data_IF_300072942627
#
_entry.id   IF_300072942627
#
_cell.length_a   1.000
_cell.length_b   1.000
_cell.length_c   1.000
_cell.angle_alpha   90.00
_cell.angle_beta   90.00
_cell.angle_gamma   90.00
#
_symmetry.space_group_name_H-M   'P 1'
#
loop_
_entity.id
_entity.type
_entity.pdbx_description
1 polymer ?
#
# COMPACT_ATOMS: atom_id res chain seq x y z
N UNK A 1 51.19 25.00 24.45
CA UNK A 1 50.78 26.12 24.65
C UNK A 1 50.11 25.82 25.66
N UNK A 2 49.83 26.97 26.67
CA UNK A 2 49.87 26.50 28.60
C UNK A 2 48.18 26.72 28.52
N UNK A 3 47.22 26.23 28.92
CA UNK A 3 45.59 26.55 28.85
C UNK A 3 45.65 27.66 30.31
N UNK A 4 44.59 28.88 29.99
CA UNK A 4 45.20 30.14 30.53
C UNK A 4 44.32 30.02 32.07
N UNK A 5 43.38 28.76 31.60
CA UNK A 5 42.58 28.17 33.04
C UNK A 5 43.35 27.59 33.76
N UNK A 6 44.11 27.02 33.62
CA UNK A 6 45.12 25.85 34.72
C UNK A 6 46.37 26.40 35.41
N UNK A 7 46.39 27.93 35.69
CA UNK A 7 47.76 28.34 35.88
C UNK A 7 47.19 29.21 37.60
N UNK A 8 45.99 28.93 37.89
CA UNK A 8 45.79 29.81 38.85
C UNK A 8 45.72 29.50 40.64
N UNK A 9 45.76 28.31 40.71
CA UNK A 9 46.14 27.95 42.43
C UNK A 9 47.24 26.65 42.49
N UNK A 10 48.14 26.74 42.98
CA UNK A 10 49.37 25.65 43.16
C UNK A 10 48.75 24.31 43.79
N UNK A 11 47.55 23.77 43.67
CA UNK A 11 46.76 22.33 43.73
C UNK A 11 46.15 22.28 42.29
N UNK A 12 47.26 20.91 41.42
CA UNK A 12 46.47 20.73 40.17
C UNK A 12 45.29 20.76 39.84
N UNK A 13 44.45 21.52 39.33
CA UNK A 13 43.10 21.39 39.01
C UNK A 13 43.29 21.41 37.47
N UNK A 14 42.78 20.59 36.83
CA UNK A 14 42.91 20.70 35.21
C UNK A 14 41.46 20.93 34.48
N UNK A 15 41.23 22.05 33.37
CA UNK A 15 39.57 21.96 33.09
C UNK A 15 39.56 20.65 32.92
N UNK A 16 38.15 20.37 32.21
CA UNK A 16 37.72 18.94 31.46
C UNK A 16 38.40 18.89 30.48
N UNK A 17 38.57 19.58 29.51
CA UNK A 17 39.79 19.15 28.03
C UNK A 17 41.03 19.06 28.47
N UNK A 18 41.48 19.71 29.32
CA UNK A 18 43.34 19.34 29.67
C UNK A 18 43.56 18.08 30.18
N UNK A 19 42.42 17.51 30.89
CA UNK A 19 41.91 16.71 31.58
C UNK A 19 42.15 15.26 30.73
N UNK A 20 41.16 15.41 29.30
CA UNK A 20 41.02 14.83 28.65
C UNK A 20 41.99 14.35 27.58
N UNK A 21 43.30 15.34 27.22
CA UNK A 21 44.10 15.53 26.74
C UNK A 21 45.42 14.40 27.44
N UNK A 22 45.49 15.09 29.23
CA UNK A 22 46.74 14.30 29.84
C UNK A 22 46.01 13.14 29.87
N UNK A 23 44.77 12.48 30.10
CA UNK A 23 44.04 11.21 29.88
C UNK A 23 44.77 10.25 28.46
N UNK A 24 44.89 11.09 27.46
CA UNK A 24 45.19 10.53 26.26
C UNK A 24 46.83 10.24 26.41
N UNK A 25 47.34 10.64 26.80
CA UNK A 25 49.10 10.90 27.18
C UNK A 25 49.25 9.37 27.81
N UNK A 26 48.65 9.02 29.05
CA UNK A 26 49.17 8.09 29.83
C UNK A 26 48.42 7.15 29.18
N UNK A 27 48.48 7.10 27.51
CA UNK A 27 47.85 5.24 26.98
C UNK A 27 49.03 4.93 26.96
N UNK A 28 50.37 5.48 27.55
CA UNK A 28 51.60 4.87 27.43
C UNK A 28 51.91 3.59 28.60
N UNK A 29 52.87 3.13 28.37
CA UNK A 29 52.88 1.80 29.62
C UNK A 29 53.71 1.80 30.96
N UNK A 30 53.68 2.95 31.51
CA UNK A 30 53.49 3.83 33.06
C UNK A 30 52.87 3.31 34.09
N UNK A 31 51.23 2.76 33.39
CA UNK A 31 50.80 2.26 34.57
C UNK A 31 50.93 0.86 35.42
N UNK A 32 51.91 0.29 34.53
CA UNK A 32 52.30 -1.28 35.36
C UNK A 32 52.84 -1.02 37.00
N UNK A 33 53.60 -0.18 36.52
CA UNK A 33 53.94 0.42 38.11
C UNK A 33 53.80 0.63 39.55
N UNK A 34 52.76 1.48 39.48
CA UNK A 34 51.76 1.90 40.14
C UNK A 34 50.63 0.82 40.81
N UNK A 35 51.61 0.18 42.16
CA UNK A 35 50.66 -1.16 42.64
C UNK A 35 49.45 -0.25 43.86
N UNK A 36 49.48 0.67 43.28
CA UNK A 36 48.00 1.39 44.20
C UNK A 36 46.52 0.74 43.97
N UNK A 37 45.77 -0.35 44.38
CA UNK A 37 44.67 -0.91 44.44
C UNK A 37 43.19 0.02 44.49
N UNK A 38 43.92 1.03 45.50
CA UNK A 38 43.01 2.47 45.35
C UNK A 38 42.94 3.16 44.41
N UNK A 39 43.88 3.48 43.64
CA UNK A 39 44.10 4.44 42.59
C UNK A 39 43.67 3.91 41.04
N UNK A 40 43.51 2.30 40.73
CA UNK A 40 42.88 1.43 40.37
C UNK A 40 41.08 1.42 40.60
N UNK A 41 40.82 1.40 41.64
CA UNK A 41 39.28 1.37 42.01
C UNK A 41 38.98 2.59 41.55
N UNK A 42 39.49 3.80 42.25
CA UNK A 42 38.87 5.16 41.57
C UNK A 42 38.64 5.08 39.61
N UNK A 43 39.41 5.07 39.45
CA UNK A 43 39.88 4.90 37.82
C UNK A 43 38.48 3.77 37.40
N UNK A 44 38.40 2.82 37.95
CA UNK A 44 36.97 2.11 37.35
C UNK A 44 35.58 2.38 37.79
N UNK A 45 35.70 3.41 38.63
CA UNK A 45 34.58 3.86 39.38
C UNK A 45 34.22 5.09 38.46
N UNK A 46 34.83 5.77 37.86
CA UNK A 46 34.82 6.79 36.99
C UNK A 46 34.25 6.65 35.78
N UNK A 47 35.04 5.62 35.05
CA UNK A 47 34.93 4.75 34.03
C UNK A 47 33.65 4.19 33.58
N UNK A 48 32.88 3.75 34.85
CA UNK A 48 31.36 3.32 34.94
C UNK A 48 30.82 4.58 34.86
N UNK A 49 30.99 5.47 36.18
CA UNK A 49 30.20 6.69 35.91
C UNK A 49 30.22 7.19 34.64
N UNK A 50 31.17 7.57 33.87
CA UNK A 50 31.04 8.22 32.79
C UNK A 50 30.45 7.42 31.54
N UNK A 51 30.30 6.00 31.63
CA UNK A 51 29.51 4.79 30.54
C UNK A 51 28.28 5.40 30.66
N UNK A 52 27.90 5.19 32.12
CA UNK A 52 26.45 5.53 32.48
C UNK A 52 25.73 6.57 31.85
N UNK A 53 27.18 7.89 31.66
CA UNK A 53 26.50 8.78 31.48
C UNK A 53 26.34 9.45 29.58
N UNK A 54 27.16 8.93 29.49
CA UNK A 54 26.78 8.65 28.00
C UNK A 54 25.86 7.71 27.57
N UNK A 55 25.63 6.48 28.17
CA UNK A 55 24.50 5.43 27.81
C UNK A 55 23.05 6.48 27.98
N UNK A 56 23.26 7.72 28.75
CA UNK A 56 21.77 8.01 29.17
C UNK A 56 21.57 9.13 28.49
N UNK A 57 22.83 9.98 27.82
CA UNK A 57 22.78 11.23 27.02
C UNK A 57 21.98 10.30 25.67
N UNK A 58 22.61 9.17 24.94
CA UNK A 58 22.13 8.06 23.59
C UNK A 58 20.62 8.19 24.31
N UNK A 59 20.55 7.89 25.05
CA UNK A 59 18.83 7.24 24.92
C UNK A 59 18.27 8.67 25.30
N UNK A 60 18.32 9.69 25.74
CA UNK A 60 17.49 11.03 25.82
C UNK A 60 18.03 11.63 24.17
N UNK A 61 18.57 11.26 23.26
CA UNK A 61 18.54 11.55 21.75
C UNK A 61 17.58 10.98 21.08
N UNK A 62 17.65 9.34 21.36
CA UNK A 62 16.88 8.59 20.88
C UNK A 62 15.55 8.74 21.63
N UNK A 63 14.97 8.78 22.86
CA UNK A 63 13.49 9.22 23.27
C UNK A 63 13.33 10.46 22.17
N UNK A 64 14.22 11.82 22.30
CA UNK A 64 13.35 12.63 21.33
C UNK A 64 13.12 12.43 20.40
N UNK A 65 14.21 11.73 19.62
CA UNK A 65 13.78 11.56 18.18
C UNK A 65 12.73 10.80 17.80
N UNK A 66 12.38 9.49 18.64
CA UNK A 66 10.92 9.02 18.89
C UNK A 66 9.77 10.31 19.00
N UNK A 67 10.01 10.84 20.07
CA UNK A 67 8.47 11.66 20.35
C UNK A 67 8.54 12.95 19.19
N UNK A 68 9.59 12.67 18.10
CA UNK A 68 9.71 13.83 16.87
C UNK A 68 8.96 13.30 15.43
N UNK A 69 9.42 11.52 15.92
CA UNK A 69 8.75 10.83 15.08
C UNK A 69 7.10 10.53 15.11
N UNK A 70 7.12 10.70 16.42
CA UNK A 70 5.67 10.11 16.85
C UNK A 70 4.16 11.42 16.35
N UNK A 71 5.22 12.40 16.84
CA UNK A 71 4.50 14.40 16.54
C UNK A 71 4.04 13.81 14.97
N UNK A 72 5.16 13.53 14.18
CA UNK A 72 4.96 13.91 12.16
C UNK A 72 3.79 12.18 12.15
N UNK A 73 4.23 11.66 12.69
CA UNK A 73 2.85 10.39 12.31
C UNK A 73 1.58 11.05 12.85
N UNK A 74 1.60 11.33 13.76
CA UNK A 74 0.14 11.66 14.31
C UNK A 74 -0.55 12.82 14.07
N UNK A 75 0.91 13.73 12.95
CA UNK A 75 -0.02 14.71 12.13
C UNK A 75 -0.21 14.22 10.50
N UNK A 76 0.71 13.25 10.03
CA UNK A 76 0.19 12.89 8.48
C UNK A 76 -1.32 12.13 9.24
N UNK A 77 -1.72 11.23 10.22
CA UNK A 77 -2.49 10.58 10.86
C UNK A 77 -3.81 11.59 10.23
N UNK A 78 -3.48 12.53 11.05
CA UNK A 78 -5.17 13.74 10.86
C UNK A 78 -5.39 14.41 9.46
N UNK A 79 -3.75 14.62 8.98
CA UNK A 79 -4.40 15.07 7.29
C UNK A 79 -4.64 13.92 6.51
N UNK A 80 -4.47 12.73 6.98
CA UNK A 80 -5.23 11.62 5.99
C UNK A 80 -6.28 11.33 6.61
N UNK A 81 -6.86 11.38 8.22
CA UNK A 81 -8.10 11.43 8.27
C UNK A 81 -9.01 12.79 7.83
N UNK A 82 -8.67 13.91 7.63
CA UNK A 82 -9.08 14.98 7.12
C UNK A 82 -9.30 14.56 5.38
N UNK A 83 -8.06 14.23 4.88
CA UNK A 83 -8.66 14.16 3.29
C UNK A 83 -9.68 12.68 3.03
N UNK A 84 -9.77 11.95 4.02
CA UNK A 84 -10.73 10.70 3.96
C UNK A 84 -12.62 11.62 4.09
N UNK A 85 -12.62 12.30 4.97
CA UNK A 85 -13.57 13.09 5.14
C UNK A 85 -13.92 14.27 3.90
N UNK A 86 -12.86 14.09 3.30
CA UNK A 86 -13.34 15.25 2.14
C UNK A 86 -13.88 14.28 0.72
N UNK A 87 -12.80 13.14 0.56
CA UNK A 87 -13.84 11.95 -0.08
C UNK A 87 -15.04 11.78 -0.18
N UNK A 88 -15.06 11.04 0.79
CA UNK A 88 -15.85 10.43 1.41
C UNK A 88 -17.54 11.97 1.25
N UNK A 89 -17.49 12.92 1.59
CA UNK A 89 -18.34 14.13 1.20
C UNK A 89 -18.45 14.24 -0.44
N UNK A 90 -17.43 14.08 -1.04
CA UNK A 90 -17.30 14.19 -2.56
C UNK A 90 -18.25 13.23 -3.07
N UNK A 91 -18.13 11.57 -2.48
CA UNK A 91 -18.31 10.35 -2.83
C UNK A 91 -20.40 10.54 -2.91
N UNK A 92 -20.63 10.92 -1.44
CA UNK A 92 -21.93 11.25 -1.11
C UNK A 92 -22.65 12.08 -2.22
N UNK A 93 -22.29 13.37 -2.37
CA UNK A 93 -22.68 13.99 -3.66
C UNK A 93 -22.59 13.43 -4.81
N UNK A 94 -21.81 12.63 -5.42
CA UNK A 94 -22.15 12.37 -6.85
C UNK A 94 -22.84 11.19 -6.47
N UNK A 95 -23.01 10.75 -5.46
CA UNK A 95 -24.09 9.51 -5.57
C UNK A 95 -25.35 9.98 -5.26
N UNK A 96 -25.66 11.07 -4.84
CA UNK A 96 -26.96 11.64 -4.77
C UNK A 96 -27.52 12.48 -6.27
N UNK A 97 -26.06 12.87 -6.98
CA UNK A 97 -26.23 13.61 -8.38
C UNK A 97 -26.59 12.05 -9.36
N UNK A 98 -26.01 11.22 -9.01
CA UNK A 98 -26.78 10.33 -9.67
C UNK A 98 -28.10 9.09 -9.35
N UNK A 99 -28.42 9.35 -7.62
CA UNK A 99 -30.03 9.01 -7.91
C UNK A 99 -30.85 9.99 -8.24
N UNK A 100 -30.25 11.09 -8.13
CA UNK A 100 -31.56 12.53 -8.96
C UNK A 100 -31.54 12.06 -10.44
N UNK A 101 -30.83 11.76 -11.05
CA UNK A 101 -30.43 11.23 -12.42
C UNK A 101 -31.58 10.35 -12.91
N UNK A 102 -31.47 9.18 -11.66
CA UNK A 102 -31.99 7.62 -11.95
C UNK A 102 -33.39 8.23 -12.12
N UNK A 103 -33.86 8.96 -10.94
CA UNK A 103 -35.33 9.19 -10.99
C UNK A 103 -35.80 9.63 -11.99
N UNK A 104 -35.10 10.85 -12.51
CA UNK A 104 -35.21 11.56 -13.63
C UNK A 104 -35.68 10.55 -14.81
N UNK A 105 -34.58 9.41 -14.94
CA UNK A 105 -34.92 8.37 -15.93
C UNK A 105 -36.18 7.70 -15.75
N UNK A 106 -36.37 7.16 -14.72
CA UNK A 106 -37.07 6.43 -14.00
C UNK A 106 -38.35 7.06 -14.36
N UNK A 107 -38.51 8.40 -14.18
CA UNK A 107 -39.76 9.30 -14.44
C UNK A 107 -39.98 9.59 -16.20
N UNK A 108 -39.29 9.92 -16.15
CA UNK A 108 -39.08 10.33 -18.47
C UNK A 108 -39.47 8.78 -18.73
N UNK A 109 -39.23 7.56 -18.46
CA UNK A 109 -39.77 5.87 -18.88
C UNK A 109 -40.96 5.78 -18.27
N UNK A 110 -41.14 6.09 -17.38
CA UNK A 110 -42.74 6.32 -17.13
C UNK A 110 -44.07 7.38 -17.44
N UNK A 111 -43.10 8.32 -18.04
CA UNK A 111 -44.17 9.20 -18.98
C UNK A 111 -44.11 8.24 -20.49
N UNK A 112 -42.64 7.93 -20.90
CA UNK A 112 -42.66 7.02 -22.36
C UNK A 112 -43.48 5.93 -22.01
N UNK A 113 -43.91 5.37 -21.11
CA UNK A 113 -44.49 3.72 -21.22
C UNK A 113 -45.69 4.52 -21.26
N UNK A 114 -46.17 5.33 -20.61
CA UNK A 114 -47.56 6.03 -20.66
C UNK A 114 -48.02 6.28 -22.00
N UNK A 115 -47.04 7.06 -22.88
CA UNK A 115 -47.27 7.92 -24.32
C UNK A 115 -47.47 6.51 -24.96
N UNK A 116 -46.88 5.44 -24.65
CA UNK A 116 -46.63 4.17 -25.96
C UNK A 116 -47.90 3.67 -25.19
N UNK A 117 -48.54 3.40 -23.99
CA UNK A 117 -50.00 2.95 -24.13
C UNK A 117 -50.98 3.86 -24.67
N UNK A 118 -50.72 4.97 -25.07
CA UNK A 118 -51.47 5.94 -26.03
C UNK A 118 -51.21 6.03 -27.37
N UNK A 119 -50.33 5.50 -27.81
CA UNK A 119 -50.02 5.45 -29.39
C UNK A 119 -50.21 4.11 -29.64
N UNK A 120 -50.10 2.86 -28.89
CA UNK A 120 -50.51 1.42 -29.05
C UNK A 120 -51.85 1.30 -29.39
N UNK A 121 -52.57 1.91 -28.72
CA UNK A 121 -54.30 2.46 -28.87
C UNK A 121 -54.59 2.71 -30.62
N UNK A 122 -53.31 3.51 -30.92
CA UNK A 122 -53.87 4.18 -32.34
C UNK A 122 -53.02 4.34 -33.12
N UNK A 123 -53.51 2.97 -34.10
CA UNK A 123 -52.38 3.11 -34.82
C UNK A 123 -51.63 3.90 -36.46
N UNK A 124 -50.29 3.91 -36.28
CA UNK A 124 -49.33 3.91 -36.79
C UNK A 124 -48.17 4.73 -36.47
N UNK A 125 -48.11 5.23 -35.74
CA UNK A 125 -46.60 6.58 -35.45
C UNK A 125 -45.78 6.03 -34.86
N UNK A 126 -46.35 4.51 -33.71
CA UNK A 126 -44.90 4.03 -32.74
C UNK A 126 -43.77 3.43 -33.54
N UNK A 127 -44.07 2.93 -34.53
CA UNK A 127 -43.26 1.58 -35.37
C UNK A 127 -42.05 2.34 -35.63
N UNK A 128 -41.78 3.81 -36.43
CA UNK A 128 -40.75 4.89 -36.53
C UNK A 128 -39.75 5.13 -35.49
N UNK A 129 -40.34 5.79 -34.36
CA UNK A 129 -40.01 6.46 -32.84
C UNK A 129 -39.17 4.43 -32.09
N UNK A 130 -39.68 3.69 -32.03
CA UNK A 130 -39.68 2.74 -31.68
C UNK A 130 -38.15 1.85 -32.06
N UNK A 131 -38.20 1.99 -33.69
CA UNK A 131 -36.90 1.67 -34.67
C UNK A 131 -36.12 2.67 -34.67
N UNK A 132 -35.96 4.04 -34.17
CA UNK A 132 -34.74 4.98 -33.60
C UNK A 132 -34.70 4.86 -32.22
N UNK A 133 -35.34 4.28 -31.40
CA UNK A 133 -34.64 4.07 -29.47
C UNK A 133 -34.46 2.45 -30.12
N UNK A 134 -34.33 1.47 -30.96
CA UNK A 134 -33.71 0.45 -30.97
C UNK A 134 -31.95 0.57 -31.58
N UNK A 135 -32.29 1.74 -32.68
CA UNK A 135 -31.33 2.19 -32.66
C UNK A 135 -30.06 2.56 -32.31
N UNK A 136 -30.69 3.90 -30.81
CA UNK A 136 -29.89 4.27 -29.57
C UNK A 136 -29.71 3.31 -28.76
N UNK A 137 -30.25 2.13 -28.66
CA UNK A 137 -29.77 1.45 -27.58
C UNK A 137 -28.68 0.13 -28.54
N UNK A 138 -29.04 -0.21 -29.48
CA UNK A 138 -27.67 -1.02 -30.28
C UNK A 138 -26.54 0.23 -29.94
N UNK A 139 -26.85 2.21 -30.30
CA UNK A 139 -25.33 2.44 -30.69
C UNK A 139 -24.83 2.97 -28.39
N UNK A 140 -25.79 2.64 -27.69
CA UNK A 140 -25.81 2.53 -26.63
C UNK A 140 -24.75 1.41 -25.81
N UNK A 141 -25.15 0.45 -26.68
CA UNK A 141 -24.51 -1.04 -26.49
C UNK A 141 -23.10 -1.40 -26.98
N UNK A 142 -23.10 -0.61 -28.09
CA UNK A 142 -21.60 -0.81 -28.76
C UNK A 142 -20.79 0.63 -27.79
N UNK A 143 -21.17 1.33 -27.30
CA UNK A 143 -20.38 2.44 -26.39
C UNK A 143 -19.98 1.44 -25.44
N UNK A 144 -21.36 0.91 -24.80
CA UNK A 144 -20.72 0.44 -23.26
C UNK A 144 -19.62 -0.77 -23.58
N UNK A 145 -19.61 -1.53 -24.70
CA UNK A 145 -18.69 -2.73 -25.36
C UNK A 145 -17.21 -2.23 -25.78
N UNK A 146 -17.50 -0.93 -26.12
CA UNK A 146 -15.80 -0.51 -26.58
C UNK A 146 -15.26 0.04 -25.03
N UNK A 147 -15.85 0.65 -24.79
CA UNK A 147 -15.69 1.32 -23.09
C UNK A 147 -14.92 0.25 -22.06
N UNK A 148 -15.66 -1.08 -21.91
CA UNK A 148 -15.31 -2.52 -21.62
C UNK A 148 -14.02 -2.75 -22.26
N UNK A 149 -13.92 -3.07 -23.68
CA UNK A 149 -12.49 -3.21 -24.42
C UNK A 149 -11.98 -2.48 -24.05
N UNK A 150 -12.19 -0.98 -23.86
CA UNK A 150 -10.96 0.03 -23.38
C UNK A 150 -10.52 -0.65 -22.11
N UNK A 151 -11.16 -0.27 -20.79
CA UNK A 151 -10.80 -0.71 -19.69
C UNK A 151 -9.89 -2.16 -19.49
N UNK A 152 -10.63 -3.28 -20.38
CA UNK A 152 -9.79 -4.56 -21.10
C UNK A 152 -8.55 -3.87 -20.85
N UNK A 153 -7.76 -3.48 -22.40
CA UNK A 153 -6.89 -3.15 -22.83
C UNK A 153 -5.97 -2.28 -21.61
N UNK A 154 -6.33 -1.38 -20.65
CA UNK A 154 -6.03 -0.43 -19.17
C UNK A 154 -5.85 -2.04 -18.76
N UNK A 155 -6.34 -2.68 -18.06
CA UNK A 155 -5.49 -3.34 -17.62
C UNK A 155 -4.76 -4.30 -17.65
N UNK A 156 -4.48 -4.85 -19.03
CA UNK A 156 -3.51 -5.95 -19.86
C UNK A 156 -2.25 -4.67 -19.53
N UNK A 157 -2.56 -3.56 -20.14
CA UNK A 157 -1.17 -2.20 -19.84
C UNK A 157 -0.39 -2.73 -18.68
N UNK A 158 -1.29 -2.96 -17.59
CA UNK A 158 -1.05 -2.33 -16.12
C UNK A 158 -0.22 -3.80 -15.39
N UNK A 159 -1.12 -5.57 -15.84
CA UNK A 159 -0.65 -6.53 -15.71
C UNK A 159 -0.21 -7.12 -16.92
N UNK A 160 0.88 -6.89 -17.57
CA UNK A 160 1.14 -7.79 -18.78
C UNK A 160 1.30 -8.71 -18.55
N UNK A 161 0.75 -9.46 -19.66
CA UNK A 161 0.75 -11.59 -20.05
C UNK A 161 1.54 -11.28 -20.32
N UNK A 162 2.55 -12.36 -20.76
CA UNK A 162 3.45 -12.78 -21.67
C UNK A 162 2.75 -14.74 -21.70
N UNK A 163 2.01 -15.09 -22.23
CA UNK A 163 1.63 -16.10 -22.90
C UNK A 163 2.87 -17.11 -23.78
N UNK A 164 3.14 -17.92 -23.58
CA UNK A 164 4.23 -18.88 -24.56
C UNK A 164 3.55 -19.15 -25.91
N UNK A 165 4.10 -18.97 -27.15
CA UNK A 165 3.44 -18.63 -27.99
C UNK A 165 3.21 -19.87 -29.17
N UNK A 166 3.36 -20.90 -28.30
CA UNK A 166 3.03 -22.50 -29.33
C UNK A 166 2.68 -23.23 -28.05
N UNK A 167 1.38 -23.44 -28.43
CA UNK A 167 0.59 -25.07 -27.34
C UNK A 167 1.54 -26.29 -27.13
N UNK A 168 2.93 -26.24 -26.94
CA UNK A 168 3.51 -27.51 -27.22
C UNK A 168 4.78 -27.15 -26.51
N UNK A 169 5.29 -25.71 -26.27
CA UNK A 169 6.82 -25.23 -25.60
C UNK A 169 6.14 -25.35 -23.90
N UNK A 170 7.40 -25.76 -23.20
CA UNK A 170 7.20 -25.66 -21.78
C UNK A 170 7.79 -24.54 -21.41
N UNK A 171 7.27 -23.42 -22.48
CA UNK A 171 7.51 -22.16 -21.58
C UNK A 171 6.79 -21.29 -20.07
N UNK A 172 7.68 -20.61 -19.62
CA UNK A 172 7.36 -19.71 -18.40
C UNK A 172 6.14 -18.70 -18.69
N UNK A 173 4.83 -19.07 -18.85
CA UNK A 173 4.04 -17.54 -18.87
C UNK A 173 4.29 -16.76 -18.00
N UNK A 174 4.39 -15.27 -18.28
CA UNK A 174 4.07 -14.55 -17.23
C UNK A 174 3.17 -13.29 -17.03
N UNK A 175 2.90 -13.17 -15.68
CA UNK A 175 2.05 -11.78 -15.78
C UNK A 175 3.22 -11.21 -14.64
N UNK A 176 2.95 -10.13 -15.01
CA UNK A 176 4.03 -8.78 -14.09
C UNK A 176 5.17 -9.11 -14.10
N UNK A 177 5.83 -9.65 -15.15
CA UNK A 177 6.74 -10.67 -14.91
C UNK A 177 7.25 -11.55 -14.08
N UNK A 178 6.13 -11.98 -13.48
CA UNK A 178 5.94 -13.30 -12.44
C UNK A 178 5.86 -14.49 -13.17
N UNK A 179 6.70 -15.40 -13.36
CA UNK A 179 6.75 -16.79 -13.90
C UNK A 179 5.48 -17.33 -12.77
N UNK A 180 4.81 -17.90 -14.09
CA UNK A 180 3.33 -18.75 -14.04
C UNK A 180 3.79 -19.92 -14.65
N UNK A 181 3.63 -20.97 -13.73
CA UNK A 181 3.39 -22.58 -14.23
C UNK A 181 2.29 -23.40 -15.57
N UNK A 182 2.79 -23.54 -16.90
CA UNK A 182 2.07 -23.70 -17.88
C UNK A 182 0.56 -24.87 -17.67
N UNK A 183 1.55 -25.57 -16.83
CA UNK A 183 0.49 -26.99 -16.13
C UNK A 183 0.36 -27.18 -14.43
N UNK A 184 -0.29 -27.38 -14.05
CA UNK A 184 -0.84 -28.00 -13.01
C UNK A 184 0.18 -28.94 -12.55
N UNK A 185 1.17 -30.11 -13.41
CA UNK A 185 2.00 -30.82 -13.25
C UNK A 185 3.16 -30.01 -12.72
N UNK A 186 3.83 -28.66 -13.40
CA UNK A 186 4.41 -27.59 -13.30
C UNK A 186 4.73 -26.99 -11.82
N UNK A 187 3.49 -26.67 -11.33
CA UNK A 187 3.12 -26.06 -9.78
C UNK A 187 3.42 -26.80 -8.98
N UNK A 188 3.24 -28.10 -9.31
CA UNK A 188 3.55 -28.68 -8.08
C UNK A 188 5.43 -29.17 -7.92
N UNK A 189 5.93 -29.10 -9.11
CA UNK A 189 7.56 -28.99 -8.85
C UNK A 189 8.18 -28.07 -8.62
N UNK A 190 7.16 -26.71 -8.04
CA UNK A 190 7.70 -25.29 -7.51
C UNK A 190 8.11 -25.84 -6.35
N UNK A 191 8.95 -24.86 -5.67
CA UNK A 191 9.36 -24.44 -4.57
C UNK A 191 7.84 -23.72 -3.90
N UNK A 192 7.98 -24.20 -2.59
CA UNK A 192 6.40 -23.55 -2.12
C UNK A 192 5.93 -22.28 -1.97
N UNK A 193 7.14 -21.72 -1.81
CA UNK A 193 6.96 -19.92 -1.40
C UNK A 193 6.83 -19.49 -3.02
N UNK A 194 7.31 -20.39 -4.07
CA UNK A 194 7.20 -19.41 -5.42
C UNK A 194 5.77 -19.93 -5.85
N UNK A 195 5.14 -21.39 -5.68
CA UNK A 195 3.87 -21.41 -6.05
C UNK A 195 2.84 -20.60 -5.64
N UNK A 196 2.64 -20.63 -4.16
CA UNK A 196 2.37 -19.90 -3.37
C UNK A 196 2.31 -18.14 -3.85
N UNK A 197 3.28 -17.58 -4.44
CA UNK A 197 3.48 -16.05 -4.90
C UNK A 197 2.80 -16.15 -6.26
N UNK A 198 2.64 -17.55 -6.69
CA UNK A 198 2.22 -17.43 -8.20
C UNK A 198 0.52 -17.27 -8.33
N UNK A 199 0.11 -18.28 -7.01
CA UNK A 199 -0.98 -18.36 -7.05
C UNK A 199 -2.08 -16.51 -6.48
N UNK A 200 -1.13 -16.20 -5.36
CA UNK A 200 -1.60 -14.97 -4.76
C UNK A 200 -1.42 -13.72 -5.93
N UNK A 201 -0.55 -14.03 -7.18
CA UNK A 201 -0.73 -13.22 -8.11
C UNK A 201 -1.63 -13.53 -8.77
N UNK A 202 -1.79 -14.32 -9.46
CA UNK A 202 -2.99 -14.89 -10.16
C UNK A 202 -4.69 -14.30 -9.43
N UNK A 203 -4.56 -14.73 -8.21
CA UNK A 203 -6.28 -14.07 -7.44
C UNK A 203 -6.06 -12.62 -7.52
N UNK A 204 -4.91 -11.82 -7.35
CA UNK A 204 -5.21 -10.79 -6.91
C UNK A 204 -5.39 -9.63 -8.30
N UNK A 205 -4.87 -10.62 -9.44
CA UNK A 205 -5.25 -9.84 -11.16
C UNK A 205 -6.59 -9.86 -11.29
N UNK A 206 -7.44 -11.10 -10.72
CA UNK A 206 -8.50 -11.31 -10.66
C UNK A 206 -9.27 -11.07 -9.71
N UNK A 207 -9.24 -10.58 -8.72
CA UNK A 207 -9.51 -9.58 -7.66
C UNK A 207 -9.50 -8.02 -8.61
N UNK A 208 -8.59 -7.74 -9.19
CA UNK A 208 -8.72 -6.25 -10.02
C UNK A 208 -9.37 -6.36 -11.03
N UNK A 209 -9.11 -7.72 -12.03
CA UNK A 209 -10.18 -7.52 -12.89
C UNK A 209 -11.96 -7.54 -12.99
N UNK A 210 -12.12 -8.54 -11.37
CA UNK A 210 -13.47 -8.31 -11.11
C UNK A 210 -14.29 -7.16 -10.59
N UNK A 211 -13.28 -5.89 -10.35
CA UNK A 211 -13.95 -5.13 -9.47
C UNK A 211 -13.52 -3.84 -10.46
N UNK A 212 -12.64 -3.95 -11.33
CA UNK A 212 -12.15 -3.07 -12.66
C UNK A 212 -13.63 -3.62 -13.76
N UNK A 213 -13.44 -4.59 -13.99
CA UNK A 213 -15.21 -4.99 -15.10
C UNK A 213 -16.34 -4.96 -14.21
N UNK A 214 -16.54 -4.93 -13.39
CA UNK A 214 -17.63 -5.45 -12.34
C UNK A 214 -18.52 -6.79 -13.07
N UNK A 215 -17.23 -7.88 -12.79
CA UNK A 215 -17.95 -9.17 -13.20
C UNK A 215 -17.56 -9.73 -12.04
N UNK A 216 -18.94 -10.62 -11.16
CA UNK A 216 -19.10 -11.41 -10.44
C UNK A 216 -18.25 -12.87 -10.89
N UNK A 217 -17.55 -12.82 -9.79
CA UNK A 217 -16.91 -13.93 -9.65
C UNK A 217 -17.51 -15.19 -9.28
N UNK A 218 -17.55 -16.20 -9.54
CA UNK A 218 -18.44 -17.27 -9.25
C UNK A 218 -17.94 -17.96 -7.68
N UNK A 219 -17.04 -17.17 -6.55
CA UNK A 219 -16.27 -17.77 -5.78
C UNK A 219 -16.55 -16.19 -4.73
N UNK A 220 -16.00 -15.92 -3.52
CA UNK A 220 -15.44 -15.60 -2.78
C UNK A 220 -14.52 -15.20 -2.65
N UNK A 221 -13.82 -13.79 -2.50
CA UNK A 221 -12.28 -13.83 -2.24
C UNK A 221 -12.06 -13.06 -0.79
N UNK A 222 -11.65 -13.36 -0.29
CA UNK A 222 -11.13 -12.61 0.84
C UNK A 222 -9.40 -12.96 1.05
N UNK A 223 -9.21 -11.26 1.39
CA UNK A 223 -7.91 -11.10 2.18
C UNK A 223 -7.75 -11.01 3.22
N UNK A 224 -7.19 -12.28 3.91
CA UNK A 224 -6.81 -12.55 5.38
C UNK A 224 -5.41 -12.02 6.10
N UNK A 225 -5.41 -10.98 6.70
CA UNK A 225 -3.83 -11.16 7.15
C UNK A 225 -2.90 -10.88 6.13
N UNK A 226 -2.63 -10.44 4.95
CA UNK A 226 -1.88 -10.29 3.72
C UNK A 226 -2.13 -11.72 2.91
N UNK A 227 -2.59 -12.81 3.29
CA UNK A 227 -2.71 -13.91 2.18
C UNK A 227 -4.02 -13.77 1.76
N UNK A 228 -4.12 -13.84 0.42
CA UNK A 228 -5.37 -14.19 -0.31
C UNK A 228 -5.81 -15.76 -0.12
N UNK A 229 -7.30 -15.33 0.29
CA UNK A 229 -8.18 -17.00 0.28
C UNK A 229 -9.02 -17.09 -0.69
N UNK A 230 -9.23 -18.01 -1.76
CA UNK A 230 -10.66 -18.21 -2.06
C UNK A 230 -11.72 -19.48 -1.41
N UNK A 231 -12.99 -19.02 -0.95
CA UNK A 231 -14.21 -19.40 -0.81
C UNK A 231 -14.88 -19.85 -1.53
N UNK A 232 -15.98 -20.95 -0.97
CA UNK A 232 -16.68 -21.02 -1.81
C UNK A 232 -16.90 -21.55 -2.84
N UNK A 233 -16.87 -22.17 -4.38
CA UNK A 233 -17.75 -21.83 -5.12
C UNK A 233 -18.93 -22.14 -5.48
N UNK A 234 -19.37 -20.26 -5.41
CA UNK A 234 -20.86 -20.41 -5.43
C UNK A 234 -21.41 -20.64 -7.11
N UNK A 235 -22.26 -21.97 -7.09
CA UNK A 235 -22.89 -22.11 -8.61
C UNK A 235 -23.69 -20.79 -9.41
N UNK A 236 -23.40 -20.70 -10.12
CA UNK A 236 -23.42 -18.96 -10.78
C UNK A 236 -25.61 -18.88 -10.98
N UNK A 237 -25.90 -17.60 -10.35
CA UNK A 237 -27.17 -17.17 -10.76
C UNK A 237 -27.36 -16.65 -11.75
N UNK A 238 -28.04 -17.81 -12.42
CA UNK A 238 -28.53 -17.32 -14.05
C UNK A 238 -28.37 -15.57 -14.18
N UNK A 239 -28.22 -15.71 -15.09
CA UNK A 239 -28.79 -14.20 -15.34
C UNK A 239 -30.09 -13.62 -16.13
#
# INVERSE_FOLDING_TARGET
MECPACHRFSVVHYCLDCAKSVIGRFQTPMLNDLKDEKYRSQVRRLRTALKAQRKREELAELVNNFTLRLCEYRKRAEEAKIALETETKRVALKRQALQSRWERLKRARARLNNLMGLFLGNNGVAQPMLLGMTAQLEDLSEAIAMERQKKVRQLVQLFPVSMPQTLGETGVGSIASLALPTSLANLEKMKPDARTAAIATIIRVLLIASSYLSLPLPFEMKTVDGKSCIGPWKAQVQL
#
